data_IF_867997926160
#
_entry.id   IF_867997926160
#
_cell.length_a   1.000
_cell.length_b   1.000
_cell.length_c   1.000
_cell.angle_alpha   90.00
_cell.angle_beta   90.00
_cell.angle_gamma   90.00
#
_symmetry.space_group_name_H-M   'P 1'
#
loop_
_entity.id
_entity.type
_entity.pdbx_description
1 polymer ?
#
# COMPACT_ATOMS: atom_id res chain seq x y z
N UNK A 1 -0.12 -22.32 0.04
CA UNK A 1 -0.91 -21.07 0.46
C UNK A 1 -1.90 -20.76 0.55
N UNK A 2 -2.67 -20.14 1.68
CA UNK A 2 -3.92 -19.89 1.32
C UNK A 2 -4.41 -18.57 0.47
N UNK A 3 -5.82 -18.83 -0.07
CA UNK A 3 -6.09 -17.65 -1.20
C UNK A 3 -6.08 -16.44 -0.69
N UNK A 4 -6.39 -15.91 0.30
CA UNK A 4 -6.12 -14.46 1.15
C UNK A 4 -4.15 -14.29 0.59
N UNK A 5 -3.41 -15.41 0.84
CA UNK A 5 -2.43 -14.97 0.65
C UNK A 5 -1.71 -14.68 -0.88
N UNK A 6 -2.37 -15.47 -1.83
CA UNK A 6 -1.96 -15.14 -3.09
C UNK A 6 -2.87 -13.89 -3.19
N UNK A 7 -4.18 -13.52 -3.25
CA UNK A 7 -4.98 -12.12 -3.12
C UNK A 7 -3.52 -11.03 -2.82
N UNK A 8 -2.83 -11.18 -1.62
CA UNK A 8 -2.19 -10.29 -1.69
C UNK A 8 -1.11 -9.86 -2.13
N UNK A 9 -0.33 -10.77 -2.77
CA UNK A 9 0.85 -11.10 -3.58
C UNK A 9 0.73 -10.31 -4.76
N UNK A 10 -0.54 -11.13 -5.07
CA UNK A 10 -1.41 -10.24 -6.94
C UNK A 10 -1.22 -8.68 -6.61
N UNK A 11 -1.83 -7.96 -5.57
CA UNK A 11 -1.74 -6.50 -5.06
C UNK A 11 -0.19 -5.66 -5.76
N UNK A 12 0.79 -6.75 -5.38
CA UNK A 12 1.66 -6.06 -6.33
C UNK A 12 1.99 -5.95 -7.86
N UNK A 13 1.38 -6.71 -8.45
CA UNK A 13 1.28 -7.07 -10.01
C UNK A 13 1.21 -5.15 -10.71
N UNK A 14 0.52 -4.44 -10.06
CA UNK A 14 0.14 -3.28 -10.98
C UNK A 14 1.42 -2.30 -10.37
N UNK A 15 1.58 -2.08 -9.23
CA UNK A 15 3.19 -1.61 -8.97
C UNK A 15 4.82 -1.71 -10.22
N UNK A 16 4.73 -3.32 -10.24
CA UNK A 16 5.52 -3.74 -10.78
C UNK A 16 5.23 -3.59 -12.63
N UNK A 17 4.13 -3.22 -13.03
CA UNK A 17 3.93 -3.21 -13.75
C UNK A 17 3.75 -1.73 -14.37
N UNK A 18 3.57 -0.49 -13.57
CA UNK A 18 3.66 0.65 -13.85
C UNK A 18 5.32 1.09 -13.60
N UNK A 19 6.37 0.28 -13.21
CA UNK A 19 7.72 0.61 -13.06
C UNK A 19 8.20 0.35 -14.36
N UNK A 20 7.50 -1.00 -14.91
CA UNK A 20 8.48 -1.32 -16.60
C UNK A 20 7.70 -1.12 -16.93
N UNK A 21 6.56 -0.20 -17.13
CA UNK A 21 5.83 0.34 -18.29
C UNK A 21 6.47 2.09 -19.17
N UNK A 22 6.94 2.30 -17.68
CA UNK A 22 8.01 3.56 -17.68
C UNK A 22 9.19 3.56 -18.60
N UNK A 23 9.61 2.19 -18.00
CA UNK A 23 11.12 2.01 -18.45
C UNK A 23 11.31 1.93 -20.38
N UNK A 24 10.32 1.42 -20.60
CA UNK A 24 9.41 1.09 -22.12
C UNK A 24 9.36 2.71 -23.05
N UNK A 25 8.51 3.09 -21.91
CA UNK A 25 7.96 4.70 -22.77
C UNK A 25 9.37 5.55 -22.55
N UNK A 26 10.64 5.79 -21.63
CA UNK A 26 11.28 6.25 -21.93
C UNK A 26 11.93 6.05 -22.66
N UNK A 27 12.84 4.49 -23.23
CA UNK A 27 13.25 4.05 -24.43
C UNK A 27 12.57 4.38 -25.69
N UNK A 28 11.16 3.64 -25.75
CA UNK A 28 10.37 3.93 -26.97
C UNK A 28 10.26 4.97 -27.21
N UNK A 29 10.49 5.76 -28.29
CA UNK A 29 9.71 7.06 -28.51
C UNK A 29 7.97 7.04 -29.18
N UNK A 30 7.50 6.28 -28.29
CA UNK A 30 5.57 5.82 -27.93
C UNK A 30 5.28 6.92 -26.92
N UNK A 31 5.50 7.99 -27.55
CA UNK A 31 4.57 8.76 -26.66
C UNK A 31 3.01 8.83 -26.62
N UNK A 32 2.91 7.77 -26.99
CA UNK A 32 1.20 7.49 -27.42
C UNK A 32 0.50 6.57 -25.80
N UNK A 33 1.27 6.86 -24.71
CA UNK A 33 0.67 6.35 -23.54
C UNK A 33 -0.39 6.68 -23.44
N UNK A 34 -1.81 5.99 -23.31
CA UNK A 34 -3.29 6.70 -22.84
C UNK A 34 -2.91 7.36 -21.34
N UNK A 35 -2.07 6.94 -20.54
CA UNK A 35 -1.98 7.75 -19.06
C UNK A 35 -0.59 7.66 -18.52
N UNK A 36 -0.18 8.32 -17.73
CA UNK A 36 1.06 8.58 -16.86
C UNK A 36 1.33 7.42 -16.16
N UNK A 37 2.43 6.77 -16.29
CA UNK A 37 2.43 5.44 -15.67
C UNK A 37 2.83 6.08 -13.93
N UNK A 38 3.30 7.56 -13.61
CA UNK A 38 3.70 7.61 -12.63
C UNK A 38 2.22 8.31 -11.59
N UNK A 39 1.51 8.47 -12.23
CA UNK A 39 0.63 9.09 -11.42
C UNK A 39 -0.44 7.82 -11.30
N UNK A 40 -0.53 6.49 -12.12
CA UNK A 40 -1.33 5.58 -12.30
C UNK A 40 -0.30 4.85 -10.68
N UNK A 41 0.20 4.73 -10.62
CA UNK A 41 1.12 4.25 -9.35
C UNK A 41 1.26 4.77 -8.03
N UNK A 42 0.93 5.97 -8.37
CA UNK A 42 0.12 6.58 -7.07
C UNK A 42 -1.18 6.56 -6.85
N UNK A 43 -2.31 6.51 -7.26
CA UNK A 43 -3.60 6.29 -7.08
C UNK A 43 -3.84 5.13 -6.91
N UNK A 44 -3.27 4.00 -7.72
CA UNK A 44 -3.19 2.45 -6.96
C UNK A 44 -2.43 2.48 -5.38
N UNK A 45 -1.39 2.79 -5.08
CA UNK A 45 -0.45 2.99 -3.85
C UNK A 45 -2.04 3.48 -2.90
N UNK A 46 -2.34 4.41 -3.20
CA UNK A 46 -3.58 4.91 -2.52
C UNK A 46 -4.80 4.08 -2.61
N UNK A 47 -5.27 4.02 -3.22
CA UNK A 47 -6.13 2.87 -3.07
C UNK A 47 -5.66 1.27 -2.33
N UNK A 48 -4.63 0.99 -2.15
CA UNK A 48 -4.78 -0.03 -1.59
C UNK A 48 -4.29 0.39 -0.13
N UNK A 49 -3.72 1.79 0.37
CA UNK A 49 -3.69 2.28 0.95
C UNK A 49 -4.74 2.17 1.97
N UNK A 50 -5.97 2.44 1.27
CA UNK A 50 -6.96 2.89 2.04
C UNK A 50 -8.11 1.68 2.00
N UNK A 51 -7.89 0.51 1.08
CA UNK A 51 -8.39 -0.39 0.91
C UNK A 51 -8.10 -1.26 2.36
N UNK A 52 -6.52 -1.72 2.62
CA UNK A 52 -6.41 -2.08 3.92
C UNK A 52 -6.45 -1.09 5.22
N UNK A 53 -6.76 0.00 5.30
CA UNK A 53 -7.03 0.90 6.52
C UNK A 53 -8.49 0.59 6.95
N UNK A 54 -9.54 0.09 5.80
CA UNK A 54 -10.70 0.10 6.00
C UNK A 54 -11.11 -1.80 6.55
N UNK A 55 -9.87 -2.36 6.40
CA UNK A 55 -10.02 -3.77 6.91
C UNK A 55 -9.83 -3.68 8.11
N UNK A 56 -9.60 -2.68 9.02
CA UNK A 56 -9.09 -2.08 10.61
C UNK A 56 -10.60 -2.10 11.13
N UNK A 57 -11.43 -1.96 9.93
CA UNK A 57 -13.14 -1.82 10.58
C UNK A 57 -13.51 -2.66 11.46
N UNK A 58 -12.93 -4.31 10.46
CA UNK A 58 -13.92 -5.47 10.65
C UNK A 58 -13.60 -6.69 11.74
N UNK A 59 -12.49 -6.15 12.45
CA UNK A 59 -11.69 -7.02 12.99
C UNK A 59 -12.37 -7.75 14.86
N UNK A 60 -13.22 -6.91 15.48
CA UNK A 60 -14.04 -7.18 16.31
C UNK A 60 -15.58 -6.57 16.23
N UNK A 61 -16.52 -7.52 16.18
CA UNK A 61 -17.80 -7.10 15.66
C UNK A 61 -18.32 -7.03 17.13
N UNK A 62 -17.96 -7.68 17.92
CA UNK A 62 -18.10 -7.89 19.75
C UNK A 62 -17.55 -6.53 20.83
N UNK A 63 -16.54 -6.11 20.46
CA UNK A 63 -16.19 -4.89 20.92
C UNK A 63 -15.68 -3.63 20.50
N UNK A 64 -16.38 -2.89 19.94
CA UNK A 64 -15.85 -2.10 19.04
C UNK A 64 -14.87 -0.79 19.41
N UNK A 65 -13.39 -0.87 18.70
CA UNK A 65 -12.46 -0.29 19.09
C UNK A 65 -12.21 1.31 18.22
N UNK A 66 -13.18 2.06 19.04
CA UNK A 66 -13.20 3.40 18.43
C UNK A 66 -11.83 4.11 17.71
N UNK A 67 -10.52 3.46 18.36
CA UNK A 67 -9.60 3.91 17.76
C UNK A 67 -8.96 3.48 16.49
N UNK A 68 -9.34 2.55 16.16
CA UNK A 68 -9.01 1.41 15.00
C UNK A 68 -9.63 1.98 13.54
N UNK A 69 -11.21 2.58 14.32
CA UNK A 69 -11.90 3.53 13.18
C UNK A 69 -11.74 4.85 12.62
N UNK A 70 -10.87 5.75 13.77
CA UNK A 70 -10.44 6.81 13.91
C UNK A 70 -9.21 6.44 12.94
N UNK A 71 -8.48 5.93 13.15
CA UNK A 71 -6.72 5.73 12.82
C UNK A 71 -7.04 4.89 11.23
N UNK A 72 -8.11 4.05 11.08
CA UNK A 72 -8.42 3.95 9.63
C UNK A 72 -9.01 5.05 8.89
N UNK A 73 -9.85 5.63 9.34
CA UNK A 73 -10.11 7.09 8.26
C UNK A 73 -8.83 8.09 7.67
N UNK A 74 -8.43 8.55 9.33
CA UNK A 74 -7.09 9.14 9.43
C UNK A 74 -5.92 8.30 8.41
N UNK A 75 -5.84 7.16 8.17
CA UNK A 75 -5.14 7.28 6.93
C UNK A 75 -5.95 6.83 5.52
N UNK A 76 -6.81 6.68 5.30
CA UNK A 76 -7.47 7.35 3.89
C UNK A 76 -7.60 8.54 2.94
N UNK A 77 -7.45 9.53 5.21
CA UNK A 77 -7.84 10.97 4.57
C UNK A 77 -5.90 11.15 4.09
N UNK A 78 -5.37 10.50 4.61
CA UNK A 78 -3.60 10.76 4.94
C UNK A 78 -3.35 10.46 3.43
N UNK A 79 -4.01 9.52 2.61
CA UNK A 79 -3.40 8.48 1.30
C UNK A 79 -4.00 9.36 0.33
N UNK A 80 -5.19 10.07 0.89
CA UNK A 80 -6.16 11.00 -0.22
C UNK A 80 -5.17 12.59 -0.29
N UNK A 81 -4.65 13.00 0.76
CA UNK A 81 -3.86 14.40 0.39
C UNK A 81 -2.56 13.93 -0.24
N UNK A 82 -2.02 12.55 -0.14
CA UNK A 82 -0.62 12.17 -0.92
C UNK A 82 -1.00 12.26 -2.47
N UNK A 83 -2.45 12.43 -2.65
CA UNK A 83 -2.60 12.76 -3.86
C UNK A 83 -2.30 13.71 -4.65
N UNK A 84 -3.06 14.90 -3.86
CA UNK A 84 -2.34 16.31 -4.39
C UNK A 84 -0.92 16.90 -4.29
N UNK A 85 0.06 16.51 -4.08
CA UNK A 85 1.44 16.70 -4.01
C UNK A 85 2.15 16.24 -4.90
N UNK A 86 3.37 17.20 -5.42
CA UNK A 86 4.03 16.63 -6.20
C UNK A 86 4.64 15.01 -5.90
N UNK A 87 4.73 14.47 -7.75
CA UNK A 87 4.72 13.01 -7.45
C UNK A 87 6.23 12.58 -6.48
N UNK A 88 7.26 13.33 -6.47
CA UNK A 88 8.33 12.87 -5.53
C UNK A 88 7.93 12.82 -4.09
N UNK A 89 7.21 13.80 -3.71
CA UNK A 89 6.79 13.72 -2.27
C UNK A 89 5.68 12.70 -2.05
N UNK A 90 5.05 12.57 -2.90
CA UNK A 90 3.62 11.24 -2.84
C UNK A 90 4.71 10.29 -2.55
N UNK A 91 5.52 9.60 -3.22
CA UNK A 91 6.32 8.58 -3.41
C UNK A 91 7.07 8.44 -2.17
N UNK A 92 7.55 9.45 -1.47
CA UNK A 92 8.26 9.02 0.26
C UNK A 92 6.99 9.17 0.75
N UNK A 93 5.53 9.61 0.89
CA UNK A 93 5.08 9.90 1.52
C UNK A 93 4.05 8.75 1.98
N UNK A 94 3.50 7.72 1.18
CA UNK A 94 2.64 7.00 0.83
C UNK A 94 3.25 5.62 2.19
N UNK A 95 4.75 5.45 1.39
CA UNK A 95 5.15 4.28 2.15
C UNK A 95 5.18 4.40 3.83
N UNK A 96 4.98 5.90 4.43
CA UNK A 96 5.09 5.97 6.05
C UNK A 96 3.59 5.50 6.31
N UNK A 97 2.34 6.04 5.42
CA UNK A 97 1.43 5.12 5.27
C UNK A 97 1.20 4.17 5.56
N UNK A 98 2.00 3.14 4.63
CA UNK A 98 1.85 1.68 4.78
C UNK A 98 2.76 0.87 6.03
N UNK A 99 3.42 1.58 6.50
CA UNK A 99 4.78 1.20 7.42
C UNK A 99 3.47 1.79 8.89
N UNK A 100 3.20 2.81 9.05
CA UNK A 100 2.08 3.13 10.31
C UNK A 100 1.22 2.18 10.24
N UNK A 101 0.39 1.53 9.33
CA UNK A 101 -0.66 0.82 9.05
C UNK A 101 -0.40 -0.24 9.43
N UNK A 102 1.11 -0.84 9.37
CA UNK A 102 1.24 -2.24 9.82
C UNK A 102 1.27 -1.83 11.31
N UNK A 103 2.03 -1.00 11.52
CA UNK A 103 2.56 -0.80 13.41
C UNK A 103 1.14 -0.56 13.99
N UNK A 104 0.20 -0.10 13.95
CA UNK A 104 -1.01 0.05 14.11
C UNK A 104 -1.80 -1.66 14.18
N UNK A 105 -1.54 -2.40 13.39
CA UNK A 105 -2.06 -3.50 13.09
C UNK A 105 -1.41 -4.47 13.99
N UNK A 106 0.15 -4.59 13.82
CA UNK A 106 0.31 -5.32 14.96
C UNK A 106 0.46 -4.72 16.55
N UNK A 107 0.31 -3.73 16.78
CA UNK A 107 0.31 -3.45 18.47
C UNK A 107 -1.50 -3.46 18.65
N UNK A 108 -2.26 -3.35 18.30
CA UNK A 108 -3.67 -3.54 18.19
C UNK A 108 -4.38 -4.67 18.01
N UNK A 109 -3.79 -5.62 17.24
CA UNK A 109 -4.27 -6.88 17.23
C UNK A 109 -3.35 -8.27 17.31
N UNK A 110 -1.99 -8.15 17.40
CA UNK A 110 -0.70 -8.98 17.61
C UNK A 110 -1.66 -9.79 19.13
N UNK A 111 -2.59 -9.49 19.74
CA UNK A 111 -2.86 -10.38 21.25
C UNK A 111 -4.17 -11.20 20.62
N UNK A 112 -4.83 -11.33 19.39
CA UNK A 112 -6.54 -11.40 19.83
C UNK A 112 -6.23 -13.22 19.48
N UNK A 113 -5.23 -14.08 18.20
CA UNK A 113 -5.69 -15.65 18.05
C UNK A 113 -3.87 -15.90 17.69
N UNK A 114 -3.04 -16.36 18.38
CA UNK A 114 -1.91 -16.32 18.32
C UNK A 114 -0.78 -17.47 17.03
N UNK A 115 -2.02 -18.67 16.50
CA UNK A 115 -2.03 -19.41 15.17
C UNK A 115 -2.02 -19.24 14.03
N UNK A 116 -3.10 -18.11 13.71
CA UNK A 116 -3.31 -17.30 12.48
C UNK A 116 -2.77 -16.09 12.29
N UNK A 117 -2.51 -15.75 13.26
CA UNK A 117 -1.48 -14.00 13.49
C UNK A 117 -0.30 -14.57 12.73
N UNK A 118 0.44 -15.41 13.09
CA UNK A 118 1.98 -15.33 12.17
C UNK A 118 1.87 -15.40 11.24
N UNK A 119 1.44 -16.06 11.13
CA UNK A 119 1.04 -16.33 9.32
C UNK A 119 0.66 -15.00 8.54
N UNK A 120 -0.60 -14.32 8.90
CA UNK A 120 -0.67 -13.39 8.55
C UNK A 120 0.53 -12.15 8.60
N UNK A 121 0.90 -12.13 9.82
CA UNK A 121 1.53 -10.94 10.13
C UNK A 121 3.33 -10.96 9.34
N UNK A 122 3.54 -12.02 9.11
CA UNK A 122 4.75 -12.44 8.11
C UNK A 122 4.44 -12.35 6.88
N UNK A 123 3.43 -12.26 6.20
CA UNK A 123 2.87 -11.95 4.61
C UNK A 123 2.72 -10.68 4.69
N UNK A 124 2.20 -10.04 5.70
CA UNK A 124 2.16 -8.29 5.88
C UNK A 124 3.45 -7.53 5.92
N UNK A 125 4.35 -8.12 6.77
CA UNK A 125 5.46 -7.57 7.09
C UNK A 125 6.12 -7.63 5.10
N UNK A 126 6.21 -9.27 4.94
CA UNK A 126 6.66 -8.83 3.63
C UNK A 126 6.39 -8.26 2.58
N UNK A 127 4.47 -7.60 2.56
CA UNK A 127 4.30 -7.15 1.37
C UNK A 127 4.46 -6.19 1.51
N UNK A 128 4.33 -5.18 2.79
CA UNK A 128 5.00 -3.77 2.96
C UNK A 128 6.36 -3.47 2.76
N UNK A 129 7.18 -4.11 3.36
CA UNK A 129 8.57 -4.16 2.80
C UNK A 129 9.08 -4.03 0.90
N UNK A 130 8.10 -5.08 0.93
CA UNK A 130 7.63 -4.88 -0.78
C UNK A 130 7.41 -3.49 -1.01
N UNK A 131 6.56 -3.34 -0.68
CA UNK A 131 5.59 -1.86 -1.28
C UNK A 131 6.64 -0.91 -0.94
N UNK A 132 6.97 -0.75 -0.09
CA UNK A 132 8.19 0.12 0.34
C UNK A 132 9.40 0.00 -0.80
N UNK A 133 10.22 -1.02 -1.19
CA UNK A 133 10.86 -1.69 -1.99
C UNK A 133 10.96 -0.11 -3.51
N UNK A 134 9.34 -0.88 -3.55
CA UNK A 134 9.01 -0.57 -5.25
C UNK A 134 8.71 1.12 -5.25
N UNK A 135 8.32 1.57 -4.09
CA UNK A 135 8.46 3.10 -3.71
C UNK A 135 9.89 3.81 -3.78
N UNK A 136 11.09 3.28 -3.24
CA UNK A 136 12.03 3.47 -3.29
C UNK A 136 12.98 3.12 -4.83
N UNK A 137 12.44 2.10 -5.28
CA UNK A 137 12.78 2.43 -6.85
C UNK A 137 12.26 2.98 -7.88
N UNK A 138 10.93 3.39 -7.70
CA UNK A 138 10.36 4.55 -8.12
C UNK A 138 11.09 5.92 -8.13
N UNK A 139 11.46 5.89 -6.91
CA UNK A 139 12.05 7.35 -6.74
C UNK A 139 13.34 7.38 -7.85
N UNK A 140 14.13 6.31 -7.02
CA UNK A 140 15.84 6.55 -8.32
C UNK A 140 15.76 5.74 -9.13
N UNK A 141 14.25 5.29 -9.99
CA UNK A 141 14.80 5.40 -11.60
C UNK A 141 13.56 7.02 -12.39
N UNK A 142 13.00 7.37 -11.49
CA UNK A 142 12.36 8.71 -11.97
C UNK A 142 12.67 9.91 -12.10
N UNK A 143 13.23 9.65 -10.60
CA UNK A 143 14.42 11.20 -10.47
C UNK A 143 15.80 10.95 -9.84
#
# INVERSE_FOLDING_TARGET
MRIWQWLGYLGLIPFVACLWLLEISINSSANNLLFNPQQAFLFYSAIILSFLAGALWRKDTLTPHIATQIISNFLCLYAFVCLFMPIFYALMFLPIGYFSLFFVEYVLCNNKEKAYTTSYFLMRLRLTVLVIFLHAAALMLWF
#
